data_IF_315114956644
#
_entry.id   IF_315114956644
#
_cell.length_a   1.000
_cell.length_b   1.000
_cell.length_c   1.000
_cell.angle_alpha   90.00
_cell.angle_beta   90.00
_cell.angle_gamma   90.00
#
_symmetry.space_group_name_H-M   'P 1'
#
loop_
_entity.id
_entity.type
_entity.pdbx_description
1 polymer ?
#
# COMPACT_ATOMS: atom_id res chain seq x y z
N UNK A 1 -12.42 -27.11 -10.66
CA UNK A 1 -12.07 -28.12 -11.68
C UNK A 1 -11.14 -28.34 -12.25
N UNK A 2 -10.04 -27.90 -12.87
CA UNK A 2 -9.17 -28.16 -13.75
C UNK A 2 -8.04 -29.31 -12.98
N UNK A 3 -7.84 -28.86 -11.52
CA UNK A 3 -6.84 -29.37 -11.11
C UNK A 3 -7.39 -31.00 -10.11
N UNK A 4 -8.66 -31.07 -10.97
CA UNK A 4 -9.35 -32.07 -10.59
C UNK A 4 -9.25 -33.24 -10.97
N UNK A 5 -9.58 -32.84 -12.48
CA UNK A 5 -9.48 -33.73 -13.52
C UNK A 5 -8.00 -34.52 -13.83
N UNK A 6 -7.20 -33.35 -13.36
CA UNK A 6 -6.05 -33.87 -13.93
C UNK A 6 -5.09 -34.62 -13.17
N UNK A 7 -5.76 -34.70 -11.83
CA UNK A 7 -5.27 -35.76 -10.94
C UNK A 7 -6.01 -37.32 -11.19
N UNK A 8 -7.43 -36.91 -11.21
CA UNK A 8 -7.86 -38.29 -11.74
C UNK A 8 -7.41 -38.90 -13.09
N UNK A 9 -7.00 -38.20 -14.16
CA UNK A 9 -6.17 -39.15 -15.25
C UNK A 9 -4.92 -39.32 -14.88
N UNK A 10 -4.02 -38.24 -13.84
CA UNK A 10 -2.79 -39.14 -13.82
C UNK A 10 -2.68 -40.04 -12.38
N UNK A 11 -4.13 -40.50 -11.99
CA UNK A 11 -4.03 -41.84 -11.51
C UNK A 11 -4.63 -42.72 -11.68
N UNK A 12 -5.35 -42.27 -12.98
CA UNK A 12 -6.28 -43.55 -13.83
C UNK A 12 -4.77 -44.10 -14.81
N UNK A 13 -3.70 -43.43 -15.03
CA UNK A 13 -2.21 -44.29 -16.19
C UNK A 13 -1.67 -44.33 -14.88
N UNK A 14 -0.86 -44.00 -13.54
CA UNK A 14 -0.46 -44.47 -12.88
C UNK A 14 -0.24 -45.79 -12.27
N UNK A 15 -1.49 -45.84 -11.96
CA UNK A 15 -1.93 -47.30 -11.33
C UNK A 15 -1.58 -48.22 -11.82
N UNK A 16 -2.28 -48.37 -13.62
CA UNK A 16 -1.53 -49.64 -14.38
C UNK A 16 -0.38 -49.46 -14.72
N UNK A 17 0.42 -48.59 -15.04
CA UNK A 17 2.06 -48.49 -15.39
C UNK A 17 2.97 -48.67 -13.60
N UNK A 18 2.41 -48.52 -12.90
CA UNK A 18 2.66 -49.26 -11.68
C UNK A 18 2.80 -50.40 -11.62
N UNK A 19 1.38 -51.08 -11.65
CA UNK A 19 1.20 -52.75 -11.61
C UNK A 19 2.23 -53.30 -12.83
N UNK A 20 2.34 -52.74 -13.92
CA UNK A 20 2.88 -53.27 -15.25
C UNK A 20 4.66 -53.52 -14.39
N UNK A 21 5.02 -52.70 -14.08
CA UNK A 21 6.51 -52.27 -13.69
C UNK A 21 6.62 -53.25 -12.36
N UNK A 22 5.19 -53.51 -11.72
CA UNK A 22 5.52 -54.43 -10.19
C UNK A 22 5.80 -55.91 -11.12
N UNK A 23 5.23 -56.35 -12.19
CA UNK A 23 5.11 -57.71 -12.96
C UNK A 23 6.15 -57.71 -13.93
N UNK A 24 6.93 -57.21 -14.05
CA UNK A 24 8.26 -57.04 -15.16
C UNK A 24 9.40 -56.06 -14.43
N UNK A 25 9.90 -57.36 -13.60
CA UNK A 25 11.03 -56.19 -12.57
C UNK A 25 12.56 -56.48 -13.59
N UNK A 26 12.59 -55.60 -14.18
CA UNK A 26 13.72 -55.37 -15.26
C UNK A 26 14.93 -54.77 -14.06
N UNK A 27 16.43 -55.51 -15.07
CA UNK A 27 17.09 -55.21 -14.62
C UNK A 27 17.69 -53.42 -15.28
N UNK A 28 18.51 -52.71 -14.38
CA UNK A 28 19.07 -51.34 -14.70
C UNK A 28 20.50 -51.75 -14.30
N UNK A 29 21.21 -51.34 -15.33
CA UNK A 29 22.58 -51.15 -14.44
C UNK A 29 22.98 -49.93 -15.09
N UNK A 30 23.49 -49.43 -14.24
CA UNK A 30 23.83 -47.59 -14.77
C UNK A 30 25.59 -47.97 -13.78
N UNK A 31 26.44 -47.80 -15.26
CA UNK A 31 27.98 -47.95 -15.06
C UNK A 31 28.12 -46.34 -14.68
N UNK A 32 29.02 -46.05 -13.63
CA UNK A 32 29.36 -44.67 -13.38
C UNK A 32 30.66 -44.73 -12.87
N UNK A 33 31.76 -44.39 -13.72
CA UNK A 33 33.02 -44.37 -13.71
C UNK A 33 33.22 -45.98 -13.45
N UNK A 34 34.12 -46.53 -12.10
CA UNK A 34 34.51 -47.64 -12.28
C UNK A 34 33.27 -48.57 -10.74
N UNK A 35 32.15 -47.41 -10.83
CA UNK A 35 31.14 -48.13 -9.78
C UNK A 35 30.07 -47.97 -10.69
N UNK A 36 29.46 -49.93 -10.77
CA UNK A 36 28.04 -50.45 -10.96
C UNK A 36 27.46 -50.35 -10.10
N UNK A 37 26.01 -49.78 -10.49
CA UNK A 37 24.63 -50.43 -9.57
C UNK A 37 23.99 -50.95 -10.24
N UNK A 38 23.96 -52.54 -10.10
CA UNK A 38 22.77 -52.65 -10.26
C UNK A 38 21.41 -52.69 -9.78
N UNK A 39 20.56 -52.00 -10.02
CA UNK A 39 18.88 -51.60 -9.58
C UNK A 39 18.04 -52.20 -10.39
N UNK A 40 16.69 -52.46 -9.67
CA UNK A 40 15.09 -52.71 -10.19
C UNK A 40 15.06 -51.52 -10.56
N UNK A 41 14.03 -51.45 -12.11
CA UNK A 41 13.26 -50.42 -12.50
C UNK A 41 12.43 -49.69 -11.45
N UNK A 42 11.85 -50.51 -10.86
CA UNK A 42 11.24 -50.12 -10.19
C UNK A 42 11.71 -49.45 -8.64
N UNK A 43 12.73 -49.49 -7.97
CA UNK A 43 13.69 -48.86 -7.18
C UNK A 43 13.92 -47.60 -7.91
N UNK A 44 14.46 -47.60 -9.00
CA UNK A 44 14.83 -46.06 -9.95
C UNK A 44 14.01 -45.66 -9.74
N UNK A 45 12.93 -45.63 -10.23
CA UNK A 45 11.82 -45.23 -10.69
C UNK A 45 11.23 -44.46 -9.33
N UNK A 46 10.61 -44.97 -8.31
CA UNK A 46 10.67 -44.82 -6.73
C UNK A 46 11.85 -43.58 -6.40
N UNK A 47 13.01 -43.82 -6.55
CA UNK A 47 13.86 -42.69 -6.68
C UNK A 47 13.98 -41.54 -7.50
N UNK A 48 13.31 -41.62 -8.57
CA UNK A 48 12.96 -40.36 -9.18
C UNK A 48 11.58 -39.59 -9.17
N UNK A 49 11.04 -40.47 -8.36
CA UNK A 49 9.72 -39.78 -8.02
C UNK A 49 9.56 -39.02 -6.51
N UNK A 50 10.84 -39.79 -5.64
CA UNK A 50 10.91 -39.17 -4.52
C UNK A 50 11.67 -37.45 -4.75
N UNK A 51 12.66 -38.08 -5.51
CA UNK A 51 14.03 -36.35 -6.20
C UNK A 51 12.62 -35.69 -6.58
N UNK A 52 11.83 -35.78 -7.78
CA UNK A 52 10.87 -34.76 -8.23
C UNK A 52 10.22 -34.19 -6.87
N UNK A 53 9.49 -35.24 -6.48
CA UNK A 53 8.30 -34.57 -5.16
C UNK A 53 9.08 -33.81 -3.89
N UNK A 54 10.59 -33.99 -3.74
CA UNK A 54 11.24 -33.05 -2.98
C UNK A 54 11.67 -31.60 -3.44
N UNK A 55 12.03 -31.91 -5.19
CA UNK A 55 11.80 -30.54 -5.87
C UNK A 55 10.43 -29.79 -5.69
N UNK A 56 9.39 -30.53 -6.28
CA UNK A 56 8.45 -29.71 -6.35
C UNK A 56 8.17 -28.95 -4.20
N UNK A 57 8.32 -29.87 -3.67
CA UNK A 57 8.22 -29.29 -1.90
C UNK A 57 9.06 -28.29 -1.91
N UNK A 58 10.62 -28.07 -2.30
CA UNK A 58 11.52 -26.97 -2.14
C UNK A 58 11.01 -26.07 -3.44
N UNK A 59 10.31 -26.37 -4.53
CA UNK A 59 10.15 -25.25 -5.33
C UNK A 59 8.81 -24.18 -4.62
N UNK A 60 7.80 -25.08 -3.99
CA UNK A 60 6.79 -24.76 -3.37
C UNK A 60 6.96 -23.61 -1.77
N UNK A 61 8.17 -24.20 -1.19
CA UNK A 61 8.43 -23.61 -0.17
C UNK A 61 9.21 -22.44 -0.47
N UNK A 62 9.87 -21.98 -1.67
CA UNK A 62 10.56 -21.25 -2.04
C UNK A 62 9.88 -19.88 -2.70
N UNK A 63 8.78 -20.20 -3.41
CA UNK A 63 7.50 -19.83 -3.64
C UNK A 63 6.60 -19.34 -2.49
N UNK A 64 6.38 -19.66 -1.64
CA UNK A 64 5.95 -19.45 -0.09
C UNK A 64 6.74 -18.51 0.62
N UNK A 65 8.05 -18.62 0.78
CA UNK A 65 8.62 -17.86 1.38
C UNK A 65 8.78 -16.62 0.65
N UNK A 66 8.91 -16.42 -1.09
CA UNK A 66 8.84 -15.10 -1.44
C UNK A 66 7.79 -14.33 -2.23
N UNK A 67 6.68 -15.07 -1.83
CA UNK A 67 5.53 -15.27 -1.89
C UNK A 67 4.63 -14.54 -0.48
N UNK A 68 5.22 -14.20 0.27
CA UNK A 68 4.17 -13.73 1.61
C UNK A 68 4.83 -12.00 1.47
N UNK A 69 5.68 -11.28 1.20
CA UNK A 69 5.46 -9.87 1.02
C UNK A 69 4.30 -9.23 0.14
N UNK A 70 3.74 -9.53 -1.11
CA UNK A 70 2.69 -9.07 -1.31
C UNK A 70 1.44 -9.05 -0.43
N UNK A 71 0.64 -9.39 -0.13
CA UNK A 71 0.44 -9.65 0.95
C UNK A 71 0.30 -8.85 2.45
N UNK A 72 1.62 -8.31 2.70
CA UNK A 72 1.87 -7.53 3.83
C UNK A 72 2.06 -6.40 3.24
N UNK A 73 1.38 -6.02 1.94
CA UNK A 73 1.94 -4.72 1.51
C UNK A 73 0.42 -4.10 1.53
N UNK A 74 -0.48 -4.95 1.25
CA UNK A 74 -1.80 -4.05 1.28
C UNK A 74 -1.96 -3.87 2.80
N UNK A 75 -2.13 -4.85 3.43
CA UNK A 75 -2.12 -4.60 4.90
C UNK A 75 -1.62 -3.17 5.57
N UNK A 76 -0.34 -3.09 5.19
CA UNK A 76 0.12 -2.05 5.49
C UNK A 76 -0.38 -0.49 5.51
N UNK A 77 -0.31 -0.57 3.78
CA UNK A 77 -1.70 0.27 3.93
C UNK A 77 -2.46 1.12 3.73
N UNK A 78 -3.47 -0.24 4.50
CA UNK A 78 -4.74 0.46 5.30
C UNK A 78 -4.84 0.82 6.44
N UNK A 79 -3.55 0.42 7.49
CA UNK A 79 -3.15 0.67 8.13
C UNK A 79 -2.79 1.94 8.73
N UNK A 80 -1.74 2.38 7.79
CA UNK A 80 -0.59 3.54 7.35
C UNK A 80 -1.83 4.96 7.16
N UNK A 81 -3.16 4.54 6.44
CA UNK A 81 -4.09 5.80 6.24
C UNK A 81 -4.91 5.68 7.20
N UNK A 82 -5.23 4.61 8.14
CA UNK A 82 -6.51 4.48 9.40
C UNK A 82 -5.87 5.33 10.43
N UNK A 83 -4.57 5.10 10.99
CA UNK A 83 -3.26 6.16 11.43
C UNK A 83 -3.40 7.47 11.00
N UNK A 84 -3.20 7.79 9.80
CA UNK A 84 -3.17 9.13 9.33
C UNK A 84 -4.45 10.00 9.74
N UNK A 85 -5.73 9.48 9.05
CA UNK A 85 -7.08 9.89 9.80
C UNK A 85 -7.27 10.06 11.07
N UNK A 86 -6.84 8.91 11.72
CA UNK A 86 -7.03 9.45 13.03
C UNK A 86 -6.02 10.49 13.66
N UNK A 87 -4.86 10.41 13.64
CA UNK A 87 -3.81 11.90 13.60
C UNK A 87 -4.56 13.11 12.90
N UNK A 88 -5.15 12.97 12.26
CA UNK A 88 -5.76 14.36 11.41
C UNK A 88 -7.23 14.85 12.18
N UNK A 89 -8.10 13.54 12.73
CA UNK A 89 -9.14 14.19 13.50
C UNK A 89 -9.06 14.44 15.28
N UNK A 90 -8.05 13.91 15.67
CA UNK A 90 -7.16 14.05 17.18
C UNK A 90 -6.75 15.52 16.81
N UNK A 91 -5.81 16.23 15.96
CA UNK A 91 -5.26 17.02 15.49
C UNK A 91 -6.13 18.16 15.19
N UNK A 92 -7.53 18.27 14.55
CA UNK A 92 -8.58 19.04 14.40
C UNK A 92 -9.10 19.40 15.64
N UNK A 93 -9.59 18.43 16.98
CA UNK A 93 -9.70 18.50 18.13
C UNK A 93 -8.96 19.44 19.17
N UNK A 94 -7.60 18.88 19.05
CA UNK A 94 -6.64 19.65 19.60
C UNK A 94 -6.52 21.11 19.35
N UNK A 95 -6.47 21.56 18.04
CA UNK A 95 -6.64 22.85 17.25
C UNK A 95 -8.17 23.93 18.10
N UNK A 96 -9.14 23.05 17.85
CA UNK A 96 -10.03 23.38 18.12
C UNK A 96 -11.00 24.21 19.80
N UNK A 97 -9.78 23.14 20.66
CA UNK A 97 -9.67 23.37 21.45
C UNK A 97 -8.15 24.36 22.01
N UNK A 98 -7.98 25.15 21.12
CA UNK A 98 -6.95 26.04 21.59
C UNK A 98 -5.32 25.52 21.81
N UNK A 99 -5.40 24.04 22.18
CA UNK A 99 -3.98 23.31 22.08
C UNK A 99 -3.04 23.41 21.11
N UNK A 100 -2.58 23.97 21.02
CA UNK A 100 -1.46 24.28 19.39
C UNK A 100 -0.22 22.91 19.55
N UNK A 101 0.25 23.16 20.92
CA UNK A 101 1.17 22.46 20.71
C UNK A 101 0.94 20.63 20.16
N UNK A 102 -0.71 20.15 21.15
CA UNK A 102 -1.08 18.44 20.52
C UNK A 102 -1.39 19.03 19.07
N UNK A 103 -2.02 19.81 18.59
CA UNK A 103 -2.25 20.03 17.36
C UNK A 103 -1.50 19.91 15.96
N UNK A 104 0.04 20.48 16.94
CA UNK A 104 1.09 20.48 15.52
C UNK A 104 1.83 19.36 15.71
N UNK A 105 1.70 18.35 17.00
CA UNK A 105 2.44 17.18 16.62
C UNK A 105 1.61 16.28 16.11
N UNK A 106 0.21 16.79 16.01
CA UNK A 106 -0.80 15.40 15.03
C UNK A 106 -1.33 15.81 13.51
N UNK A 107 -0.80 17.03 13.73
CA UNK A 107 -0.29 17.56 12.22
C UNK A 107 0.93 16.69 11.41
N UNK A 108 1.72 16.93 12.21
CA UNK A 108 3.01 16.17 11.68
C UNK A 108 2.89 14.71 11.60
N UNK A 109 2.17 14.15 12.24
CA UNK A 109 2.08 12.84 12.20
C UNK A 109 1.40 12.31 10.97
N UNK A 110 -0.10 12.76 10.94
CA UNK A 110 -0.90 13.16 9.95
C UNK A 110 -0.11 13.52 8.04
N UNK A 111 0.68 13.93 8.43
CA UNK A 111 1.67 14.33 6.92
C UNK A 111 2.74 12.87 6.97
N UNK A 112 3.14 12.73 7.56
CA UNK A 112 3.88 11.55 7.58
C UNK A 112 2.87 10.08 6.86
N UNK A 113 1.71 9.88 7.61
CA UNK A 113 1.25 8.65 7.53
C UNK A 113 0.18 9.39 5.67
N UNK A 114 -0.54 10.13 5.73
CA UNK A 114 -1.46 10.40 4.44
C UNK A 114 -0.27 10.57 3.18
N UNK A 115 -1.14 10.89 2.18
CA UNK A 115 -0.36 11.12 0.57
C UNK A 115 -0.41 12.97 0.67
N UNK A 116 0.91 13.37 -0.12
CA UNK A 116 0.58 14.91 -0.12
C UNK A 116 -0.71 15.38 -0.94
N UNK A 117 -1.33 16.30 -0.42
CA UNK A 117 -2.74 17.30 -1.18
C UNK A 117 -3.85 16.92 -0.52
N UNK A 118 -3.80 16.01 0.47
CA UNK A 118 -5.09 15.80 0.99
C UNK A 118 -5.66 17.15 1.96
N UNK A 119 -7.34 17.70 1.29
CA UNK A 119 -7.46 18.55 1.38
C UNK A 119 -7.92 18.94 2.88
N UNK A 120 -8.58 17.99 3.67
CA UNK A 120 -8.31 18.44 4.74
C UNK A 120 -6.94 18.66 5.73
N UNK A 121 -6.20 17.88 5.61
CA UNK A 121 -4.98 18.19 6.12
C UNK A 121 -4.08 19.08 5.81
N UNK A 122 -4.03 20.08 4.53
CA UNK A 122 -3.69 21.18 3.95
C UNK A 122 -4.27 22.60 5.13
N UNK A 123 -5.94 22.59 5.24
CA UNK A 123 -6.38 23.00 6.32
C UNK A 123 -6.01 23.29 7.31
N UNK A 124 -5.92 21.61 8.55
CA UNK A 124 -5.25 21.71 9.61
C UNK A 124 -4.17 22.52 9.54
N UNK A 125 -3.13 22.06 8.78
CA UNK A 125 -1.81 22.63 8.95
C UNK A 125 -1.37 23.73 8.76
N UNK A 126 -2.67 24.81 7.68
CA UNK A 126 -2.55 26.17 7.95
C UNK A 126 -3.15 26.83 8.97
N UNK A 127 -4.60 26.26 9.20
CA UNK A 127 -4.92 26.81 10.66
C UNK A 127 -3.64 26.63 12.03
N UNK A 128 -3.19 25.54 11.99
CA UNK A 128 -1.99 25.17 13.09
C UNK A 128 -0.97 26.41 13.23
N UNK A 129 -0.50 26.68 11.60
CA UNK A 129 0.37 27.71 11.50
C UNK A 129 -0.43 29.07 11.90
N UNK A 130 -1.32 28.93 11.73
CA UNK A 130 -2.00 30.38 12.27
C UNK A 130 -1.74 30.66 13.71
N UNK A 131 -2.71 29.41 14.61
CA UNK A 131 -2.97 29.53 15.72
C UNK A 131 -1.04 29.30 16.91
N UNK A 132 -0.23 29.10 15.73
CA UNK A 132 1.41 29.44 16.12
C UNK A 132 2.20 30.70 15.49
N UNK A 133 1.14 31.73 15.13
CA UNK A 133 1.42 33.02 14.71
C UNK A 133 2.43 32.77 13.61
N UNK A 134 2.63 31.88 13.09
CA UNK A 134 3.56 31.95 12.17
C UNK A 134 2.82 31.96 10.71
N UNK A 135 2.33 32.90 9.89
CA UNK A 135 1.65 33.72 9.20
C UNK A 135 2.43 33.13 7.63
N UNK A 136 3.74 33.62 7.62
CA UNK A 136 4.46 32.74 6.51
C UNK A 136 3.97 31.48 5.95
N UNK A 137 3.82 30.56 6.88
CA UNK A 137 4.05 29.19 6.55
C UNK A 137 2.14 29.05 6.41
N UNK A 138 1.43 29.79 7.16
CA UNK A 138 0.17 29.51 6.76
C UNK A 138 -0.27 29.99 5.17
N UNK A 139 0.35 31.39 5.40
CA UNK A 139 0.36 31.93 3.66
C UNK A 139 0.55 30.21 2.61
N UNK A 140 1.43 29.80 2.81
CA UNK A 140 2.22 29.04 1.58
C UNK A 140 1.27 28.08 1.60
N UNK A 141 0.78 27.56 2.59
CA UNK A 141 -0.57 26.44 2.47
C UNK A 141 -1.48 26.94 1.88
N UNK A 142 -2.12 27.85 2.12
CA UNK A 142 -3.70 28.65 1.58
C UNK A 142 -3.20 28.85 0.27
N UNK A 143 -1.91 29.46 -0.15
CA UNK A 143 -1.59 29.29 -1.74
C UNK A 143 -1.34 27.70 -2.48
N UNK A 144 -1.01 26.93 -1.78
CA UNK A 144 -0.69 25.21 -1.94
C UNK A 144 -2.36 25.02 -2.32
N UNK A 145 -3.24 24.99 -1.52
CA UNK A 145 -4.77 25.19 -1.69
C UNK A 145 -5.46 25.38 -3.11
N UNK A 146 -4.94 26.91 -3.79
CA UNK A 146 -5.24 26.92 -4.89
C UNK A 146 -5.15 26.26 -6.26
N UNK A 147 -4.33 25.16 -6.05
CA UNK A 147 -3.97 24.52 -7.24
C UNK A 147 -4.58 23.09 -7.16
N UNK A 148 -5.86 22.96 -6.46
CA UNK A 148 -6.68 21.67 -6.39
C UNK A 148 -8.28 22.88 -6.30
N UNK A 149 -9.06 22.73 -7.25
CA UNK A 149 -10.34 23.03 -7.41
C UNK A 149 -11.15 22.99 -6.39
N UNK A 150 -11.25 21.40 -5.67
CA UNK A 150 -12.13 20.98 -3.97
C UNK A 150 -11.57 22.05 -2.82
N UNK A 151 -10.20 22.71 -3.19
CA UNK A 151 -10.02 23.65 -1.89
C UNK A 151 -9.34 25.04 -2.28
N UNK A 152 -9.33 25.26 -3.82
CA UNK A 152 -9.57 26.80 -4.09
C UNK A 152 -10.13 27.48 -3.51
N UNK A 153 -11.64 27.67 -2.91
CA UNK A 153 -12.24 28.88 -2.69
C UNK A 153 -11.52 28.84 -0.60
N UNK A 154 -10.98 27.13 -0.39
CA UNK A 154 -10.89 27.24 1.41
C UNK A 154 -9.88 29.03 1.01
N UNK A 155 -8.69 28.42 -0.06
CA UNK A 155 -7.35 29.02 -0.12
C UNK A 155 -7.55 30.41 -0.54
N UNK A 156 -8.84 30.99 -1.23
CA UNK A 156 -9.17 32.28 -1.29
C UNK A 156 -9.32 33.18 -0.25
N UNK A 157 -10.11 32.48 0.53
CA UNK A 157 -10.74 33.04 2.19
C UNK A 157 -9.43 33.08 2.76
N UNK A 158 -8.52 31.89 3.26
CA UNK A 158 -7.45 32.07 3.95
C UNK A 158 -6.60 33.34 3.51
N UNK A 159 -5.92 33.22 2.10
CA UNK A 159 -5.41 34.40 1.79
C UNK A 159 -6.07 36.15 2.36
N UNK A 160 -7.48 35.79 1.74
CA UNK A 160 -8.07 37.18 2.28
C UNK A 160 -8.25 37.71 3.28
N UNK A 161 -8.58 36.84 4.51
CA UNK A 161 -8.11 37.12 6.01
C UNK A 161 -6.98 37.54 6.57
N UNK A 162 -6.27 36.91 5.96
CA UNK A 162 -4.58 37.53 5.66
C UNK A 162 -4.81 38.73 5.29
N UNK A 163 -4.74 38.90 4.23
CA UNK A 163 -4.28 40.18 3.13
C UNK A 163 -5.48 41.29 4.16
N UNK A 164 -6.54 41.11 4.92
CA UNK A 164 -7.79 42.10 5.42
C UNK A 164 -7.15 42.47 6.35
N UNK A 165 -6.25 41.19 6.91
CA UNK A 165 -5.26 41.54 8.94
C UNK A 165 -4.00 42.46 8.42
N UNK A 166 -3.43 42.39 7.35
CA UNK A 166 -2.18 42.81 6.89
C UNK A 166 -2.41 44.14 6.25
N UNK A 167 -3.86 44.61 6.22
CA UNK A 167 -4.57 45.91 5.45
C UNK A 167 -4.39 46.15 4.04
N UNK A 168 -3.77 45.19 3.73
CA UNK A 168 -3.42 45.20 2.08
C UNK A 168 -5.18 44.98 0.87
N UNK A 169 -5.82 46.06 1.17
CA UNK A 169 -6.84 46.39 0.63
C UNK A 169 -7.02 45.84 -1.04
N UNK A 170 -5.94 46.26 -1.66
CA UNK A 170 -5.74 46.13 -3.14
C UNK A 170 -5.74 44.18 -3.42
N UNK A 171 -4.76 43.68 -2.64
CA UNK A 171 -5.21 41.72 -2.97
C UNK A 171 -6.24 42.02 -2.23
N UNK A 172 -7.04 42.10 -0.97
CA UNK A 172 -7.82 41.73 -0.51
C UNK A 172 -9.11 41.72 -1.97
N UNK A 173 -9.28 42.86 -1.91
CA UNK A 173 -10.14 43.14 -3.17
C UNK A 173 -10.07 42.47 -4.39
N UNK A 174 -8.85 41.79 -5.17
CA UNK A 174 -8.54 40.94 -5.79
C UNK A 174 -8.68 39.72 -5.33
N UNK A 175 -8.70 38.82 -4.54
CA UNK A 175 -9.25 37.71 -4.12
C UNK A 175 -10.69 37.52 -3.40
N UNK A 176 -10.89 38.44 -2.68
CA UNK A 176 -12.64 38.95 -3.03
C UNK A 176 -13.51 38.43 -4.25
N UNK A 177 -13.18 39.50 -5.32
CA UNK A 177 -13.25 39.16 -6.72
C UNK A 177 -13.23 37.58 -7.51
N UNK A 178 -12.05 36.52 -6.72
CA UNK A 178 -12.02 35.57 -7.53
C UNK A 178 -12.74 34.68 -6.66
N UNK A 179 -12.96 34.85 -5.64
CA UNK A 179 -13.52 34.06 -4.94
C UNK A 179 -14.95 33.98 -4.78
N UNK A 180 -15.48 35.10 -5.11
CA UNK A 180 -17.29 35.44 -5.74
C UNK A 180 -17.25 34.80 -7.63
N UNK A 181 -16.80 35.11 -8.09
CA UNK A 181 -16.76 34.46 -9.32
C UNK A 181 -16.75 32.77 -9.42
N UNK A 182 -16.14 32.30 -8.66
CA UNK A 182 -16.15 30.89 -8.39
C UNK A 182 -17.19 30.30 -7.22
N UNK A 183 -17.63 30.69 -6.54
CA UNK A 183 -18.98 30.14 -5.34
C UNK A 183 -19.74 31.57 -5.18
N UNK A 184 -20.84 31.79 -6.41
CA UNK A 184 -21.75 33.41 -6.24
C UNK A 184 -22.20 32.67 -4.78
N UNK A 185 -23.11 31.76 -4.33
CA UNK A 185 -23.52 31.82 -3.10
C UNK A 185 -23.11 31.86 -1.51
N UNK A 186 -21.32 32.41 -1.72
CA UNK A 186 -20.74 32.59 -0.42
C UNK A 186 -21.13 34.02 -0.02
N UNK A 187 -21.18 34.57 1.51
CA UNK A 187 -21.77 35.87 1.92
C UNK A 187 -20.22 35.84 2.23
#
# INVERSE_FOLDING_TARGET
>A
MRKLVLFVVLALVAAPVAAWLADNPGQVRIAWLDVEIETTVGLLLVGVLLVAAAAVLAFELLRWLFGLPRRLRERRGYRRLAEGYEALTTGLVAAAAGDVASARHHVRRAEKLLEDGVPALLLLEAQTAQLQGDETDAIRRFRAMLRNPETELLGLRGLLAHALKDGDQATALELARKAHRRSPSTP
#
